data_IF_694951577691
#
_entry.id   IF_694951577691
#
_cell.length_a   1.000
_cell.length_b   1.000
_cell.length_c   1.000
_cell.angle_alpha   90.00
_cell.angle_beta   90.00
_cell.angle_gamma   90.00
#
_symmetry.space_group_name_H-M   'P 1'
#
loop_
_entity.id
_entity.type
_entity.pdbx_description
1 polymer ?
#
# COMPACT_ATOMS: atom_id res chain seq x y z
N UNK A 1 3.50 68.26 10.58
CA UNK A 1 3.39 67.12 11.80
C UNK A 1 1.98 66.97 11.45
N UNK A 2 2.14 65.90 10.30
CA UNK A 2 0.20 65.23 10.32
C UNK A 2 0.40 63.91 10.89
N UNK A 3 -0.44 64.29 11.71
CA UNK A 3 -0.91 63.36 12.75
C UNK A 3 -2.02 61.80 11.78
N UNK A 4 -1.08 60.65 11.70
CA UNK A 4 -1.75 59.44 11.37
C UNK A 4 -2.32 58.96 12.61
N UNK A 5 -3.73 58.74 11.66
CA UNK A 5 -5.11 57.79 12.50
C UNK A 5 -4.45 56.28 12.28
N UNK A 6 -4.95 55.40 13.72
CA UNK A 6 -4.67 54.31 13.34
C UNK A 6 -6.09 53.37 12.54
N UNK A 7 -5.60 52.70 11.44
CA UNK A 7 -6.45 51.73 10.46
C UNK A 7 -7.12 50.62 11.51
N UNK A 8 -8.42 50.67 11.73
CA UNK A 8 -8.97 49.67 12.63
C UNK A 8 -8.92 48.05 11.69
N UNK A 9 -8.83 47.04 12.32
CA UNK A 9 -8.62 45.94 12.09
C UNK A 9 -9.60 45.43 11.66
N UNK A 10 -9.19 44.98 10.24
CA UNK A 10 -10.36 44.07 9.56
C UNK A 10 -10.93 43.11 10.43
N UNK A 11 -12.54 42.98 10.36
CA UNK A 11 -13.69 42.42 10.84
C UNK A 11 -13.48 41.10 10.23
N UNK A 12 -13.18 39.90 11.10
CA UNK A 12 -13.53 39.00 10.59
C UNK A 12 -14.83 38.30 10.57
N UNK A 13 -15.17 38.17 9.26
CA UNK A 13 -17.00 37.43 8.93
C UNK A 13 -16.66 36.23 10.44
N UNK A 14 -18.16 36.24 10.47
CA UNK A 14 -19.02 35.20 11.43
C UNK A 14 -19.51 33.96 10.93
N UNK A 15 -19.20 33.02 11.23
CA UNK A 15 -19.78 31.82 10.55
C UNK A 15 -20.03 31.39 9.47
N UNK A 16 -19.39 30.78 8.97
CA UNK A 16 -19.84 29.70 7.38
C UNK A 16 -20.50 28.29 8.44
N UNK A 17 -22.02 28.83 8.46
CA UNK A 17 -22.80 27.46 8.40
C UNK A 17 -22.66 27.36 6.98
N UNK A 18 -22.43 25.90 6.41
CA UNK A 18 -22.67 24.68 6.03
C UNK A 18 -23.17 23.30 6.12
N UNK A 19 -24.62 23.41 5.77
CA UNK A 19 -25.10 21.96 5.65
C UNK A 19 -24.96 21.20 4.54
N UNK A 20 -23.74 20.56 4.69
CA UNK A 20 -23.44 19.01 3.71
C UNK A 20 -23.29 18.32 4.01
N UNK A 21 -24.82 17.46 4.58
CA UNK A 21 -25.18 16.34 4.91
C UNK A 21 -24.92 15.71 3.62
N UNK A 22 -23.79 15.13 3.46
CA UNK A 22 -23.62 13.81 2.52
C UNK A 22 -24.35 12.61 2.79
N UNK A 23 -25.10 12.45 1.87
CA UNK A 23 -25.67 11.00 2.19
C UNK A 23 -23.97 9.56 2.42
N UNK A 24 -24.31 8.83 3.18
CA UNK A 24 -23.29 7.54 3.51
C UNK A 24 -23.40 6.76 2.23
N UNK A 25 -23.78 7.37 1.08
CA UNK A 25 -23.43 5.91 0.23
C UNK A 25 -22.41 6.19 -0.79
N UNK A 26 -21.42 7.86 -0.84
CA UNK A 26 -20.62 7.90 -1.88
C UNK A 26 -19.36 7.94 -1.38
N UNK A 27 -19.48 7.11 -0.30
CA UNK A 27 -17.69 6.52 0.28
C UNK A 27 -17.52 5.27 0.45
N UNK A 28 -17.97 4.77 -0.61
CA UNK A 28 -17.77 3.16 -0.59
C UNK A 28 -16.42 3.02 -2.23
N UNK A 29 -15.58 2.51 -1.92
CA UNK A 29 -14.37 2.88 -2.91
C UNK A 29 -13.27 3.02 -2.55
N UNK A 30 -12.60 3.38 -1.58
CA UNK A 30 -11.48 4.42 -1.26
C UNK A 30 -9.94 3.56 -0.85
N UNK A 31 -10.06 2.51 -1.36
CA UNK A 31 -8.81 2.07 -1.14
C UNK A 31 -7.84 1.18 -2.22
N UNK A 32 -7.41 2.59 -3.32
CA UNK A 32 -5.93 2.24 -3.81
C UNK A 32 -5.34 3.20 -4.46
N UNK A 33 -6.20 4.37 -4.58
CA UNK A 33 -6.01 5.87 -5.42
C UNK A 33 -6.04 6.60 -4.14
N UNK A 34 -6.61 6.61 -2.98
CA UNK A 34 -7.56 7.66 -2.14
C UNK A 34 -7.06 8.46 -1.57
N UNK A 35 -5.62 8.62 -1.16
CA UNK A 35 -5.05 9.51 -0.56
C UNK A 35 -4.99 10.61 -1.37
N UNK A 36 -5.64 11.07 -2.76
CA UNK A 36 -5.23 11.99 -3.12
C UNK A 36 -6.74 12.55 -2.97
N UNK A 37 -8.19 11.50 -3.33
CA UNK A 37 -9.54 12.41 -3.20
C UNK A 37 -9.56 12.68 -1.13
N UNK A 38 -9.14 12.01 -0.52
CA UNK A 38 -9.46 12.29 0.76
C UNK A 38 -8.82 13.91 0.92
N UNK A 39 -7.54 14.08 0.26
CA UNK A 39 -6.68 15.19 0.85
C UNK A 39 -7.56 16.44 -0.25
N UNK A 40 -7.85 16.09 -1.76
CA UNK A 40 -8.49 17.26 -2.27
C UNK A 40 -9.74 17.60 -1.37
N UNK A 41 -10.73 16.50 -0.99
CA UNK A 41 -11.57 17.25 -0.19
C UNK A 41 -10.85 18.35 1.32
N UNK A 42 -10.03 17.29 1.60
CA UNK A 42 -10.35 18.44 3.32
C UNK A 42 -9.21 19.69 2.93
N UNK A 43 -8.49 19.96 1.39
CA UNK A 43 -7.84 21.09 1.00
C UNK A 43 -9.07 21.67 0.56
N UNK A 44 -10.51 21.74 0.13
CA UNK A 44 -11.43 22.40 -0.19
C UNK A 44 -11.95 22.69 0.93
N UNK A 45 -12.45 22.17 1.87
CA UNK A 45 -13.17 22.40 3.31
C UNK A 45 -12.27 23.01 4.22
N UNK A 46 -10.83 23.33 3.87
CA UNK A 46 -10.20 24.03 4.34
C UNK A 46 -9.40 23.16 5.65
N UNK A 47 -9.62 21.85 5.77
CA UNK A 47 -9.57 21.68 7.48
C UNK A 47 -8.30 20.62 7.08
N UNK A 48 -7.66 20.81 6.28
CA UNK A 48 -6.11 19.38 5.55
C UNK A 48 -5.35 20.16 6.33
N UNK A 49 -5.17 21.04 7.26
CA UNK A 49 -4.18 21.54 8.49
C UNK A 49 -3.88 20.80 9.93
N UNK A 50 -5.76 19.96 10.03
CA UNK A 50 -5.95 19.04 11.08
C UNK A 50 -4.75 18.04 10.93
N UNK A 51 -4.28 17.63 9.93
CA UNK A 51 -3.51 16.63 9.44
C UNK A 51 -2.20 16.76 9.55
N UNK A 52 -1.45 17.57 10.20
CA UNK A 52 -0.50 18.12 10.41
C UNK A 52 0.19 18.27 12.26
N UNK A 53 1.06 17.51 12.68
CA UNK A 53 1.09 17.81 14.18
C UNK A 53 1.06 19.23 14.40
N UNK A 54 -0.01 19.12 15.63
CA UNK A 54 -0.60 20.96 16.08
C UNK A 54 -0.47 20.57 17.83
N UNK A 55 0.81 21.68 18.03
CA UNK A 55 0.92 21.71 19.45
C UNK A 55 -0.44 22.13 20.65
N UNK A 56 -0.44 21.29 21.65
CA UNK A 56 -1.62 21.23 22.91
C UNK A 56 -2.24 22.37 23.05
N UNK A 57 -1.05 23.18 23.17
CA UNK A 57 -1.34 24.80 23.30
C UNK A 57 -1.71 25.79 22.15
N UNK A 58 -1.69 25.75 21.37
CA UNK A 58 -2.00 25.81 19.99
C UNK A 58 -3.42 25.76 18.92
N UNK A 59 -3.85 24.19 20.07
CA UNK A 59 -5.40 23.77 19.65
C UNK A 59 -6.07 24.71 19.96
N UNK A 60 -7.12 25.27 18.82
CA UNK A 60 -7.72 26.58 19.31
C UNK A 60 -9.65 25.30 19.03
N UNK A 61 -10.35 25.94 19.87
CA UNK A 61 -11.91 25.52 20.02
C UNK A 61 -12.39 25.04 18.05
N UNK A 62 -11.73 25.81 17.48
CA UNK A 62 -11.93 25.92 15.63
C UNK A 62 -11.01 24.52 15.55
N UNK A 63 -10.20 24.25 15.69
CA UNK A 63 -9.22 23.17 15.82
C UNK A 63 -9.99 22.12 15.90
N UNK A 64 -9.92 22.01 17.55
CA UNK A 64 -11.01 20.72 18.11
C UNK A 64 -12.12 20.43 17.11
N UNK A 65 -12.85 21.50 16.95
CA UNK A 65 -14.23 20.95 15.72
C UNK A 65 -13.65 20.36 14.80
N UNK A 66 -13.00 20.84 13.64
CA UNK A 66 -11.93 20.56 12.89
C UNK A 66 -11.60 18.90 12.78
N UNK A 67 -10.85 18.64 14.16
CA UNK A 67 -10.34 17.31 14.47
C UNK A 67 -11.44 16.40 14.33
N UNK A 68 -12.33 17.20 15.17
CA UNK A 68 -13.53 15.96 15.40
C UNK A 68 -14.28 15.81 14.01
N UNK A 69 -14.30 16.87 13.27
CA UNK A 69 -15.09 16.41 11.64
C UNK A 69 -14.01 15.68 10.63
N UNK A 70 -12.93 15.65 10.53
CA UNK A 70 -12.07 15.27 9.66
C UNK A 70 -11.88 13.58 10.90
N UNK A 71 -12.04 13.01 11.81
CA UNK A 71 -12.03 11.85 12.51
C UNK A 71 -13.57 11.38 12.20
N UNK A 72 -14.43 11.90 12.22
CA UNK A 72 -16.18 11.37 11.54
C UNK A 72 -15.84 11.03 10.03
N UNK A 73 -15.12 11.76 9.20
CA UNK A 73 -15.22 12.01 8.03
C UNK A 73 -14.31 10.55 7.27
N UNK A 74 -12.90 9.94 8.48
CA UNK A 74 -12.35 9.31 8.26
C UNK A 74 -12.94 7.79 8.92
N UNK A 75 -13.68 8.08 9.54
CA UNK A 75 -14.01 7.11 10.12
C UNK A 75 -15.12 6.30 9.43
N UNK A 76 -15.61 7.05 9.00
CA UNK A 76 -17.18 6.41 7.73
C UNK A 76 -16.41 6.55 6.71
N UNK A 77 -15.41 6.57 6.48
CA UNK A 77 -14.45 5.92 5.20
C UNK A 77 -14.14 4.63 5.26
N UNK A 78 -13.62 4.26 6.13
CA UNK A 78 -12.64 3.32 6.22
C UNK A 78 -13.74 1.83 6.46
N UNK A 79 -13.07 0.69 5.59
CA UNK A 79 -13.59 -0.61 6.01
C UNK A 79 -13.50 -0.59 7.36
N UNK A 80 -14.91 -1.42 8.08
CA UNK A 80 -15.07 -1.72 9.42
C UNK A 80 -13.84 -2.68 9.71
N UNK A 81 -13.15 -3.27 9.00
CA UNK A 81 -11.82 -4.53 9.05
C UNK A 81 -10.88 -3.83 9.58
N UNK A 82 -10.73 -2.39 9.23
CA UNK A 82 -9.65 -1.60 9.01
C UNK A 82 -9.62 -0.64 10.09
N UNK A 83 -10.64 -0.78 11.14
CA UNK A 83 -11.04 0.30 12.18
C UNK A 83 -10.00 -0.26 13.53
N UNK A 84 -9.69 -1.30 13.54
CA UNK A 84 -8.40 -2.03 14.10
C UNK A 84 -7.25 -0.78 14.52
N UNK A 85 -6.86 -0.79 13.27
CA UNK A 85 -5.70 0.34 12.85
C UNK A 85 -5.47 1.28 14.16
N UNK A 86 -7.00 2.41 13.92
CA UNK A 86 -7.20 3.71 14.11
C UNK A 86 -7.94 4.14 15.81
N UNK A 87 -8.17 2.74 16.77
CA UNK A 87 -9.08 2.78 17.29
C UNK A 87 -7.74 3.30 18.70
N UNK A 88 -6.75 3.89 18.51
CA UNK A 88 -5.56 4.37 19.46
C UNK A 88 -5.61 5.88 19.33
N UNK A 89 -6.67 6.15 18.26
CA UNK A 89 -6.58 7.72 17.51
C UNK A 89 -7.73 8.39 17.50
N UNK A 90 -9.01 7.97 18.78
CA UNK A 90 -10.52 8.26 18.65
C UNK A 90 -10.78 9.53 18.71
N UNK A 91 -9.33 10.49 19.10
CA UNK A 91 -9.68 12.12 19.17
C UNK A 91 -8.22 12.65 18.73
N UNK A 92 -7.41 11.78 18.18
CA UNK A 92 -6.47 12.57 16.76
C UNK A 92 -6.85 12.27 15.37
N UNK A 93 -7.39 13.00 14.58
CA UNK A 93 -7.25 12.71 13.18
C UNK A 93 -6.15 13.11 12.68
N UNK A 94 -5.11 13.69 12.94
CA UNK A 94 -3.51 13.22 12.41
C UNK A 94 -3.42 11.94 12.66
N UNK A 95 -3.26 11.30 14.12
CA UNK A 95 -2.67 10.46 14.25
C UNK A 95 -3.32 9.07 13.32
N UNK A 96 -4.73 8.93 13.63
CA UNK A 96 -5.74 8.42 12.74
C UNK A 96 -5.61 7.98 11.10
N UNK A 97 -4.96 9.64 10.48
CA UNK A 97 -4.65 9.93 9.31
C UNK A 97 -3.64 8.77 8.99
N UNK A 98 -2.48 9.08 10.34
CA UNK A 98 -1.14 8.41 9.53
C UNK A 98 -1.28 6.65 9.42
N UNK A 99 -1.70 6.40 10.80
CA UNK A 99 -2.50 5.07 11.17
C UNK A 99 -3.14 4.48 10.40
N UNK A 100 -3.76 5.05 9.08
CA UNK A 100 -4.62 4.49 8.20
C UNK A 100 -3.68 4.68 6.80
N UNK A 101 -2.68 5.37 6.54
CA UNK A 101 -1.77 5.34 5.72
C UNK A 101 -0.94 3.92 5.87
N UNK A 102 -0.24 4.26 7.40
CA UNK A 102 0.35 2.81 7.80
C UNK A 102 -0.38 1.41 7.13
N UNK A 103 -1.39 1.44 7.70
CA UNK A 103 -2.00 -0.17 7.61
C UNK A 103 -2.23 -0.37 6.08
N UNK A 104 -2.58 0.84 4.68
CA UNK A 104 -2.65 0.41 3.45
C UNK A 104 -0.99 0.83 2.97
N UNK A 105 -0.06 0.87 4.00
CA UNK A 105 1.49 0.70 3.17
C UNK A 105 1.94 -1.05 3.51
N UNK A 106 2.31 -1.04 2.17
CA UNK A 106 2.31 -2.73 2.54
C UNK A 106 3.89 -2.48 2.85
N UNK A 107 4.37 -2.69 3.94
CA UNK A 107 6.15 -2.46 4.29
C UNK A 107 6.33 -3.94 4.26
N UNK A 108 5.68 -4.47 4.05
CA UNK A 108 6.35 -6.21 4.33
C UNK A 108 8.00 -6.02 3.01
N UNK A 109 8.17 -7.17 3.58
CA UNK A 109 9.27 -7.55 2.59
C UNK A 109 8.72 -8.26 0.99
N UNK A 110 7.68 -8.81 1.04
CA UNK A 110 7.29 -8.35 -0.46
C UNK A 110 6.72 -7.26 -1.10
N UNK A 111 6.14 -6.68 -0.70
CA UNK A 111 5.75 -5.08 -1.30
C UNK A 111 6.80 -3.91 -1.36
N UNK A 112 8.01 -4.57 -0.66
CA UNK A 112 9.29 -3.85 -0.52
C UNK A 112 9.69 -4.26 -2.05
N UNK A 113 10.04 -5.65 -2.41
CA UNK A 113 10.00 -5.97 -3.25
C UNK A 113 9.40 -5.81 -4.70
N UNK A 114 8.30 -6.00 -4.60
CA UNK A 114 7.29 -5.65 -5.54
C UNK A 114 7.34 -4.12 -5.91
N UNK A 115 7.58 -3.22 -5.06
CA UNK A 115 7.78 -2.11 -6.24
C UNK A 115 9.34 -1.95 -6.51
N UNK A 116 10.20 -3.13 -6.08
CA UNK A 116 11.84 -2.88 -6.64
C UNK A 116 11.49 -3.30 -8.33
N UNK A 117 10.87 -4.60 -8.19
CA UNK A 117 10.56 -5.38 -9.37
C UNK A 117 10.02 -4.42 -10.32
N UNK A 118 8.79 -3.31 -10.16
CA UNK A 118 8.33 -2.58 -10.60
C UNK A 118 9.40 -1.25 -11.68
N UNK A 119 10.08 -1.00 -10.53
CA UNK A 119 11.05 -0.28 -11.31
C UNK A 119 12.08 -0.26 -12.06
N UNK A 120 13.08 -2.14 -11.56
CA UNK A 120 13.54 -2.69 -12.10
C UNK A 120 13.45 -3.23 -13.75
N UNK A 121 12.04 -3.65 -14.22
CA UNK A 121 11.12 -4.36 -15.11
C UNK A 121 10.72 -3.80 -15.81
N UNK A 122 10.04 -2.74 -15.26
CA UNK A 122 9.07 -2.10 -16.22
C UNK A 122 9.93 -1.44 -17.15
N UNK A 123 9.39 -2.10 -18.54
CA UNK A 123 9.48 -1.33 -20.32
C UNK A 123 8.75 -0.13 -20.52
N UNK A 124 9.53 0.42 -20.96
CA UNK A 124 8.22 1.54 -21.97
C UNK A 124 7.49 0.73 -22.85
N UNK A 125 5.85 0.61 -22.82
CA UNK A 125 5.23 -0.07 -24.36
C UNK A 125 4.63 1.08 -25.17
N UNK A 126 4.59 1.21 -26.06
CA UNK A 126 4.46 2.26 -27.02
C UNK A 126 4.99 2.75 -27.12
N UNK A 127 4.65 4.27 -27.44
CA UNK A 127 5.49 5.67 -27.91
C UNK A 127 5.35 6.56 -26.54
N UNK A 128 4.56 6.36 -25.89
CA UNK A 128 3.67 7.47 -24.78
C UNK A 128 5.06 7.34 -23.41
N UNK A 129 5.96 8.45 -23.86
CA UNK A 129 7.02 8.48 -22.84
C UNK A 129 6.51 9.33 -21.52
N UNK A 130 5.44 9.94 -21.74
CA UNK A 130 5.06 10.94 -20.89
C UNK A 130 4.50 10.14 -19.41
N UNK A 131 3.76 8.87 -20.22
CA UNK A 131 2.91 8.33 -19.39
C UNK A 131 4.19 7.16 -18.87
N UNK A 132 5.13 7.00 -19.55
CA UNK A 132 6.24 5.82 -18.85
C UNK A 132 6.92 6.42 -17.69
N UNK A 133 6.92 8.09 -18.06
CA UNK A 133 7.78 8.77 -16.97
C UNK A 133 7.04 8.85 -15.47
N UNK A 134 5.54 9.11 -15.81
CA UNK A 134 4.69 9.43 -14.66
C UNK A 134 4.85 8.29 -13.88
N UNK A 135 4.62 6.82 -14.60
CA UNK A 135 4.44 5.67 -14.14
C UNK A 135 5.83 4.94 -13.11
N UNK A 136 6.85 5.63 -13.63
CA UNK A 136 8.43 5.26 -12.98
C UNK A 136 8.34 6.25 -12.08
N UNK A 137 7.81 7.23 -11.90
CA UNK A 137 7.83 8.20 -10.37
C UNK A 137 6.60 7.99 -9.41
N UNK A 138 5.53 7.57 -9.99
CA UNK A 138 4.61 6.46 -9.20
C UNK A 138 5.46 5.40 -8.27
N UNK A 139 5.97 4.90 -8.79
CA UNK A 139 6.91 3.75 -8.69
C UNK A 139 8.01 3.85 -7.72
N UNK A 140 8.50 5.06 -8.11
CA UNK A 140 9.80 5.39 -6.76
C UNK A 140 8.86 6.08 -5.85
N UNK A 141 7.86 6.65 -6.01
CA UNK A 141 7.31 7.28 -4.64
C UNK A 141 6.88 6.21 -3.87
N UNK A 142 6.20 5.09 -4.70
CA UNK A 142 5.68 3.98 -3.55
C UNK A 142 6.58 3.31 -2.73
N UNK A 143 7.98 3.09 -3.37
CA UNK A 143 8.97 2.11 -2.82
C UNK A 143 9.75 3.62 -1.88
N UNK A 144 9.71 5.01 -2.19
CA UNK A 144 10.84 5.52 -1.31
C UNK A 144 9.44 5.63 0.40
N UNK A 145 8.59 5.45 0.23
CA UNK A 145 7.34 5.67 1.36
C UNK A 145 7.51 4.05 2.33
N UNK A 146 7.95 3.02 1.89
CA UNK A 146 8.53 2.36 2.49
C UNK A 146 10.15 2.28 3.23
N UNK A 147 10.69 3.21 2.46
CA UNK A 147 12.73 2.96 2.80
C UNK A 147 12.45 4.17 4.02
N UNK A 148 12.60 3.63 4.85
CA UNK A 148 12.64 4.34 6.56
C UNK A 148 13.97 3.96 7.22
N UNK A 149 14.57 4.88 8.34
CA UNK A 149 15.99 4.60 8.55
C UNK A 149 16.14 3.28 9.52
N UNK A 150 14.45 2.48 9.69
CA UNK A 150 14.75 1.89 10.71
C UNK A 150 14.67 0.10 9.58
N UNK A 151 14.20 0.90 8.38
CA UNK A 151 13.51 -0.13 7.37
C UNK A 151 14.67 0.14 6.16
N UNK A 152 16.09 0.15 6.15
CA UNK A 152 16.57 0.85 5.03
C UNK A 152 16.45 0.04 3.51
N UNK A 153 16.68 0.56 2.73
CA UNK A 153 16.81 -0.96 1.30
C UNK A 153 18.01 -1.14 1.56
N UNK A 154 18.24 -2.55 1.12
CA UNK A 154 19.25 -3.34 1.45
C UNK A 154 19.92 -4.19 0.26
N UNK A 155 20.97 -4.44 -0.11
CA UNK A 155 21.50 -5.55 -1.01
C UNK A 155 20.48 -7.34 -1.39
N UNK A 156 20.12 -6.98 -0.37
CA UNK A 156 19.19 -8.36 -0.37
C UNK A 156 18.35 -8.31 -0.59
N UNK A 157 17.60 -7.15 -0.25
CA UNK A 157 15.99 -6.60 -1.32
C UNK A 157 16.03 -6.56 -2.82
N UNK A 158 17.06 -6.05 -2.99
CA UNK A 158 17.90 -5.99 -4.71
C UNK A 158 17.99 -6.83 -5.38
N UNK A 159 18.53 -8.03 -4.61
CA UNK A 159 19.26 -9.67 -5.22
C UNK A 159 17.37 -10.81 -5.17
N UNK A 160 16.68 -10.56 -4.06
CA UNK A 160 15.77 -11.14 -3.95
C UNK A 160 14.82 -10.62 -5.29
N UNK A 161 14.40 -8.82 -5.02
CA UNK A 161 13.87 -8.54 -6.29
C UNK A 161 14.17 -9.40 -7.89
N UNK A 162 15.78 -9.21 -7.91
CA UNK A 162 15.61 -9.55 -9.23
C UNK A 162 15.67 -11.22 -9.26
N UNK A 163 15.86 -11.83 -8.46
CA UNK A 163 15.98 -13.32 -8.17
C UNK A 163 14.22 -13.57 -8.58
N UNK A 164 13.44 -13.08 -8.09
CA UNK A 164 11.94 -13.12 -8.26
C UNK A 164 11.56 -12.92 -9.66
N UNK A 165 12.16 -11.38 -10.40
CA UNK A 165 11.55 -11.09 -11.61
C UNK A 165 12.39 -11.90 -12.87
N UNK A 166 13.74 -12.92 -12.39
CA UNK A 166 14.16 -13.57 -13.38
C UNK A 166 13.33 -15.05 -13.55
N UNK A 167 12.59 -15.27 -13.02
CA UNK A 167 12.04 -17.06 -13.01
C UNK A 167 10.31 -16.53 -13.38
N UNK A 168 9.91 -17.43 -13.81
CA UNK A 168 8.29 -17.54 -14.08
C UNK A 168 7.68 -17.26 -13.30
N UNK A 169 6.21 -16.33 -13.57
CA UNK A 169 5.28 -16.22 -12.25
C UNK A 169 4.33 -17.67 -11.41
N UNK A 170 4.24 -19.07 -12.18
CA UNK A 170 3.87 -20.11 -11.70
C UNK A 170 4.79 -20.89 -10.24
N UNK A 171 6.42 -20.12 -10.35
CA UNK A 171 7.07 -20.45 -9.53
C UNK A 171 6.62 -19.60 -8.23
N UNK A 172 5.91 -18.28 -8.06
CA UNK A 172 6.11 -17.36 -7.41
C UNK A 172 5.10 -17.57 -6.09
N UNK A 173 3.63 -18.83 -6.25
CA UNK A 173 3.06 -19.15 -5.28
C UNK A 173 3.90 -19.99 -4.13
N UNK A 174 5.59 -20.47 -4.16
CA UNK A 174 5.71 -20.92 -2.81
C UNK A 174 6.13 -19.53 -1.88
N UNK A 175 6.85 -18.85 -2.45
CA UNK A 175 7.07 -17.68 -1.75
C UNK A 175 6.16 -16.83 -0.87
N UNK A 176 4.45 -16.40 -1.62
CA UNK A 176 4.00 -15.99 -1.30
C UNK A 176 3.70 -15.61 0.19
N UNK A 177 3.94 -16.65 1.09
CA UNK A 177 3.27 -16.33 2.34
C UNK A 177 4.51 -16.03 3.19
N UNK A 178 5.97 -16.35 2.52
CA UNK A 178 7.00 -15.26 3.10
C UNK A 178 7.11 -13.80 2.62
N UNK A 179 6.60 -13.48 1.62
CA UNK A 179 6.36 -12.12 1.16
C UNK A 179 5.57 -11.30 1.69
N UNK A 180 4.72 -11.78 2.49
CA UNK A 180 3.74 -11.20 3.72
C UNK A 180 4.21 -10.86 4.85
N UNK A 181 5.80 -11.79 5.05
CA UNK A 181 6.41 -11.06 6.55
C UNK A 181 7.12 -10.59 6.15
N UNK A 182 7.86 -9.77 7.31
CA UNK A 182 8.87 -8.49 7.45
C UNK A 182 10.38 -9.27 7.53
N UNK A 183 11.37 -8.33 7.34
CA UNK A 183 12.28 -9.19 7.20
C UNK A 183 13.19 -10.30 6.90
N UNK A 184 12.55 -10.89 5.61
CA UNK A 184 12.56 -12.08 5.18
C UNK A 184 14.09 -12.14 4.26
N UNK A 185 14.80 -12.89 4.68
CA UNK A 185 16.03 -13.28 3.99
C UNK A 185 15.88 -13.87 2.81
N UNK A 186 17.11 -13.48 1.76
CA UNK A 186 16.97 -13.89 0.32
C UNK A 186 17.13 -15.51 0.60
N UNK A 187 18.06 -15.94 1.58
CA UNK A 187 18.14 -17.24 1.88
C UNK A 187 17.07 -18.12 2.18
N UNK A 188 15.62 -17.82 2.62
CA UNK A 188 14.81 -18.01 2.61
C UNK A 188 14.00 -18.38 1.68
N UNK A 189 13.89 -17.50 0.54
CA UNK A 189 13.32 -17.33 -0.69
C UNK A 189 13.69 -18.48 -1.34
N UNK A 190 15.21 -18.17 -1.50
CA UNK A 190 16.29 -19.48 -2.43
C UNK A 190 15.88 -21.10 -1.95
N UNK A 191 15.63 -20.98 -0.69
CA UNK A 191 15.50 -22.85 0.12
C UNK A 191 13.89 -23.15 -0.30
N UNK A 192 13.00 -22.42 -0.26
CA UNK A 192 11.59 -22.51 -0.96
C UNK A 192 11.47 -22.59 -2.63
N UNK A 193 12.37 -21.75 -3.23
CA UNK A 193 12.17 -22.10 -4.64
C UNK A 193 13.13 -23.88 -4.83
N UNK A 194 14.09 -23.85 -4.13
CA UNK A 194 14.81 -24.96 -4.42
C UNK A 194 13.85 -26.19 -3.75
N UNK A 195 12.69 -25.96 -3.05
CA UNK A 195 12.20 -26.92 -2.36
C UNK A 195 11.36 -27.31 -3.70
N UNK A 196 10.38 -26.11 -4.04
CA UNK A 196 9.84 -26.37 -5.23
C UNK A 196 9.89 -26.94 -6.26
N UNK A 197 11.56 -26.99 -6.55
CA UNK A 197 11.91 -27.53 -7.63
C UNK A 197 11.75 -29.23 -7.18
N UNK A 198 12.46 -29.47 -6.08
CA UNK A 198 12.07 -30.75 -5.99
C UNK A 198 11.02 -31.32 -6.29
N UNK A 199 9.95 -30.82 -5.61
CA UNK A 199 8.72 -30.94 -5.69
C UNK A 199 8.37 -31.50 -6.71
N UNK A 200 8.70 -30.15 -8.08
CA UNK A 200 8.23 -30.31 -9.39
C UNK A 200 8.57 -31.69 -9.95
N UNK A 201 10.24 -32.40 -9.56
CA UNK A 201 10.72 -33.44 -10.15
C UNK A 201 10.06 -34.47 -9.83
N UNK A 202 9.87 -34.18 -8.24
CA UNK A 202 9.17 -35.99 -7.78
C UNK A 202 7.24 -36.39 -8.53
N UNK A 203 7.12 -35.16 -8.71
CA UNK A 203 5.97 -34.92 -9.54
C UNK A 203 5.91 -35.82 -10.88
N UNK A 204 6.94 -35.47 -11.82
CA UNK A 204 7.20 -35.63 -12.48
C UNK A 204 7.46 -37.04 -12.78
N UNK A 205 8.53 -37.74 -11.75
CA UNK A 205 8.78 -38.84 -11.78
C UNK A 205 7.19 -39.80 -11.83
N UNK A 206 6.74 -39.41 -10.18
CA UNK A 206 5.55 -40.36 -10.50
C UNK A 206 4.70 -40.27 -11.68
N UNK A 207 4.68 -39.42 -12.33
CA UNK A 207 3.85 -39.39 -13.72
C UNK A 207 4.27 -40.25 -14.68
N UNK A 208 5.67 -40.11 -14.77
CA UNK A 208 6.52 -40.96 -15.48
C UNK A 208 6.12 -42.63 -14.95
N UNK A 209 6.49 -42.94 -13.86
CA UNK A 209 5.94 -44.10 -13.18
C UNK A 209 4.51 -44.56 -13.65
N UNK A 210 3.96 -44.00 -13.43
CA UNK A 210 2.18 -44.53 -13.63
C UNK A 210 1.60 -44.05 -15.15
N UNK A 211 2.41 -43.71 -16.33
CA UNK A 211 2.32 -43.87 -17.46
C UNK A 211 3.30 -45.16 -17.61
N UNK A 212 4.29 -45.46 -17.29
CA UNK A 212 4.99 -46.86 -17.71
C UNK A 212 4.31 -48.17 -17.21
N UNK A 213 3.06 -48.16 -15.41
CA UNK A 213 2.25 -48.74 -15.56
C UNK A 213 0.95 -49.25 -16.29
N UNK A 214 0.62 -47.99 -16.75
CA UNK A 214 -0.43 -47.75 -17.26
C UNK A 214 -0.59 -48.58 -18.98
N UNK A 215 0.83 -48.39 -19.62
CA UNK A 215 1.24 -48.97 -20.88
C UNK A 215 1.55 -50.55 -20.91
N UNK A 216 2.03 -51.16 -19.30
CA UNK A 216 2.23 -52.61 -19.29
C UNK A 216 0.90 -53.03 -18.85
N UNK A 217 -0.26 -52.74 -18.88
CA UNK A 217 -1.53 -53.12 -18.24
C UNK A 217 -2.77 -53.34 -19.78
N UNK A 218 -1.92 -52.84 -20.99
CA UNK A 218 -2.19 -53.47 -22.47
C UNK A 218 -2.02 -54.40 -22.46
N UNK A 219 -0.56 -55.19 -22.77
CA UNK A 219 -0.46 -56.33 -23.22
C UNK A 219 -1.21 -57.79 -22.84
N UNK A 220 -2.04 -58.25 -23.96
CA UNK A 220 -2.77 -59.64 -23.77
C UNK A 220 -1.18 -60.93 -23.86
N UNK A 221 -2.07 -61.51 -22.74
CA UNK A 221 -0.75 -62.78 -22.90
C UNK A 221 -1.34 -63.55 -23.49
N UNK A 222 0.14 -63.75 -24.63
CA UNK A 222 -0.31 -64.61 -25.47
C UNK A 222 -0.52 -66.37 -24.90
N UNK A 223 -1.32 -66.92 -24.97
CA UNK A 223 -1.63 -67.94 -24.34
C UNK A 223 -1.32 -69.69 -26.05
N UNK A 224 -0.20 -69.69 -25.18
CA UNK A 224 0.56 -71.39 -26.03
C UNK A 224 0.02 -72.49 -26.00
#
# INVERSE_FOLDING_TARGET
MLVSTPTSPARRSPARDHPFLWHPVQIRTILTGSSYFVTAYFVAVGVKYVLSPVAVEKRTNAWKSDNNAVIAVLTQAIDSANLRHVWAYQKDAHGMWIALQQAHLDSSTGGRIFWIRKLLLTKMEGDDILSHLDNMSNFYERLNALVTPEKPLTPSDVHSATLLGSIPDDWVDCVSHLMNQDDVKTETIILALENKHTRRQANTDTAVLASYASLNKGKPKSNT
#
